data_IF_067830526905
#
_entry.id   IF_067830526905
#
_cell.length_a   1.000
_cell.length_b   1.000
_cell.length_c   1.000
_cell.angle_alpha   90.00
_cell.angle_beta   90.00
_cell.angle_gamma   90.00
#
_symmetry.space_group_name_H-M   'P 1'
#
loop_
_entity.id
_entity.type
_entity.pdbx_description
1 polymer ?
#
# COMPACT_ATOMS: atom_id res chain seq x y z
N UNK A 1 2.54 39.20 25.28
CA UNK A 1 2.81 37.72 24.87
C UNK A 1 1.68 37.34 23.89
N UNK A 2 2.24 36.89 22.99
CA UNK A 2 1.50 36.18 21.28
C UNK A 2 0.93 34.46 22.18
N UNK A 3 -0.17 34.26 22.51
CA UNK A 3 -0.33 32.37 22.60
C UNK A 3 -0.19 32.30 20.64
N UNK A 4 0.97 31.58 20.68
CA UNK A 4 0.55 30.78 19.13
C UNK A 4 0.32 29.41 19.76
N UNK A 5 -1.58 29.96 19.03
CA UNK A 5 -2.38 28.75 18.72
C UNK A 5 -1.99 27.79 17.62
N UNK A 6 -1.88 27.00 17.53
CA UNK A 6 -1.41 26.07 16.11
C UNK A 6 -2.73 26.27 15.41
N UNK A 7 -2.17 27.24 14.70
CA UNK A 7 -3.36 27.69 13.33
C UNK A 7 -4.26 26.96 12.94
N UNK A 8 -5.39 27.04 12.83
CA UNK A 8 -6.42 26.06 12.14
C UNK A 8 -6.16 25.59 10.27
N UNK A 9 -5.36 26.81 9.80
CA UNK A 9 -4.72 26.68 8.73
C UNK A 9 -3.63 25.30 8.80
N UNK A 10 -2.86 25.74 9.37
CA UNK A 10 -1.78 24.42 9.61
C UNK A 10 -2.65 22.79 9.48
N UNK A 11 -3.73 22.77 10.46
CA UNK A 11 -4.62 21.24 10.63
C UNK A 11 -5.30 21.24 9.11
N UNK A 12 -5.98 22.40 8.72
CA UNK A 12 -6.43 22.18 7.54
C UNK A 12 -5.38 21.72 6.08
N UNK A 13 -4.27 22.37 6.44
CA UNK A 13 -3.37 21.56 5.53
C UNK A 13 -2.95 20.72 5.54
N UNK A 14 -2.39 19.94 6.44
CA UNK A 14 -2.64 18.28 6.96
C UNK A 14 -3.74 17.42 6.29
N UNK A 15 -4.82 18.20 6.92
CA UNK A 15 -6.15 17.49 6.66
C UNK A 15 -6.43 17.03 4.70
N UNK A 16 -6.33 18.84 3.69
CA UNK A 16 -6.15 18.57 2.62
C UNK A 16 -4.97 17.51 2.46
N UNK A 17 -3.62 17.63 2.39
CA UNK A 17 -2.74 16.68 2.36
C UNK A 17 -3.35 15.30 2.30
N UNK A 18 -3.58 15.32 3.39
CA UNK A 18 -4.48 14.01 3.43
C UNK A 18 -5.47 13.73 2.34
N UNK A 19 -6.41 14.44 2.32
CA UNK A 19 -7.58 14.35 1.13
C UNK A 19 -7.29 14.75 -0.17
N UNK A 20 -6.21 14.68 -0.43
CA UNK A 20 -5.51 14.92 -1.94
C UNK A 20 -4.62 13.42 -2.28
N UNK A 21 -4.37 12.83 -1.13
CA UNK A 21 -3.70 11.61 -1.83
C UNK A 21 -4.38 10.65 -1.25
N UNK A 22 -5.48 10.66 -0.77
CA UNK A 22 -6.90 9.70 -0.74
C UNK A 22 -7.61 9.84 -2.41
N UNK A 23 -6.93 10.69 -3.37
CA UNK A 23 -7.45 10.35 -5.00
C UNK A 23 -6.18 9.74 -5.35
N UNK A 24 -5.51 9.44 -5.12
CA UNK A 24 -4.23 8.67 -5.86
C UNK A 24 -4.39 6.71 -5.87
N UNK A 25 -5.54 6.95 -6.98
CA UNK A 25 -5.35 5.36 -6.66
C UNK A 25 -4.87 4.63 -8.12
N UNK A 26 -3.81 4.46 -7.77
CA UNK A 26 -2.94 3.11 -8.64
C UNK A 26 -3.99 2.12 -9.08
N UNK A 27 -4.32 1.29 -9.65
CA UNK A 27 -5.40 0.05 -9.27
C UNK A 27 -4.70 -1.31 -9.70
N UNK A 28 -3.40 -1.45 -8.77
CA UNK A 28 -2.88 -2.73 -9.53
C UNK A 28 -3.28 -3.92 -8.90
N UNK A 29 -4.99 -3.37 -8.63
CA UNK A 29 -5.57 -4.74 -7.79
C UNK A 29 -7.37 -5.15 -8.04
N UNK A 30 -7.08 -4.53 -9.15
CA UNK A 30 -8.47 -5.03 -10.18
C UNK A 30 -9.52 -4.27 -9.61
N UNK A 31 -10.12 -3.29 -9.17
CA UNK A 31 -11.30 -2.83 -8.99
C UNK A 31 -11.09 -1.13 -9.67
N UNK A 32 -11.80 -1.58 -10.61
CA UNK A 32 -12.04 -0.24 -11.42
C UNK A 32 -13.45 -0.17 -12.21
N UNK A 33 -14.85 -0.17 -11.23
CA UNK A 33 -16.01 0.11 -11.63
C UNK A 33 -16.40 0.68 -12.59
N UNK A 34 -15.75 1.69 -12.86
CA UNK A 34 -15.72 3.25 -13.81
C UNK A 34 -15.41 2.69 -15.27
N UNK A 35 -14.33 1.69 -15.42
CA UNK A 35 -13.70 1.14 -16.61
C UNK A 35 -14.87 0.14 -17.40
N UNK A 36 -16.40 -0.30 -16.83
CA UNK A 36 -17.01 -1.36 -16.93
C UNK A 36 -18.00 -1.05 -18.18
N UNK A 37 -17.56 0.35 -18.41
CA UNK A 37 -18.47 0.48 -19.69
C UNK A 37 -17.49 0.25 -20.98
N UNK A 38 -16.83 0.62 -20.98
CA UNK A 38 -14.99 0.67 -21.99
C UNK A 38 -14.36 -0.43 -21.73
N UNK A 39 -14.04 -1.06 -21.08
CA UNK A 39 -13.12 -2.07 -20.38
C UNK A 39 -11.75 -1.45 -20.76
N UNK A 40 -11.92 -0.76 -21.05
CA UNK A 40 -10.50 0.23 -21.25
C UNK A 40 -9.89 0.55 -19.45
N UNK A 41 -8.50 0.74 -19.81
CA UNK A 41 -7.80 1.14 -18.45
C UNK A 41 -8.18 2.63 -18.02
N UNK A 42 -8.40 3.81 -17.43
CA UNK A 42 -8.59 5.19 -17.11
C UNK A 42 -6.51 5.65 -16.75
N UNK A 43 -6.29 5.66 -17.97
CA UNK A 43 -5.25 6.57 -18.06
C UNK A 43 -4.79 7.65 -19.21
N UNK A 44 -4.88 8.73 -18.09
CA UNK A 44 -5.39 10.05 -19.29
C UNK A 44 -4.47 10.30 -19.91
N UNK A 45 -3.01 10.11 -20.18
CA UNK A 45 -1.90 10.73 -21.18
C UNK A 45 -1.40 9.50 -22.52
N UNK A 46 -2.65 7.90 -21.83
CA UNK A 46 -1.82 6.88 -22.78
C UNK A 46 -3.52 6.54 -23.83
N UNK A 47 -3.25 5.61 -24.88
CA UNK A 47 -4.19 5.16 -25.66
C UNK A 47 -4.19 3.98 -26.15
N UNK A 48 -5.25 2.95 -26.59
CA UNK A 48 -4.77 1.87 -26.93
C UNK A 48 -3.78 1.67 -28.06
N UNK A 49 -2.72 0.90 -27.90
CA UNK A 49 -1.92 0.31 -29.31
C UNK A 49 -3.00 -0.33 -30.68
N UNK A 50 -2.41 0.46 -31.53
CA UNK A 50 -2.81 0.30 -32.78
C UNK A 50 -2.83 -1.21 -33.59
N UNK A 51 -1.78 -1.59 -32.58
CA UNK A 51 -1.03 -2.77 -33.66
C UNK A 51 -2.25 -4.35 -32.74
N UNK A 52 -2.11 -5.33 -33.48
CA UNK A 52 -2.85 -6.36 -33.33
C UNK A 52 -2.90 -7.28 -31.87
N UNK A 53 -3.47 -7.39 -30.88
CA UNK A 53 -3.32 -7.61 -29.44
C UNK A 53 -2.30 -9.13 -29.61
N UNK A 54 -1.58 -9.35 -28.95
CA UNK A 54 -0.92 -10.62 -29.17
C UNK A 54 -1.13 -11.58 -27.85
N UNK A 55 -2.61 -11.47 -27.69
CA UNK A 55 -3.80 -11.95 -26.82
C UNK A 55 -5.07 -12.40 -27.02
N UNK A 56 -5.63 -13.30 -26.89
CA UNK A 56 -7.05 -14.25 -27.20
C UNK A 56 -7.73 -14.40 -26.09
N UNK A 57 -8.99 -14.36 -26.67
CA UNK A 57 -10.18 -15.43 -25.81
C UNK A 57 -10.41 -16.68 -26.18
N UNK A 58 -10.50 -17.55 -25.87
CA UNK A 58 -10.76 -18.79 -26.47
C UNK A 58 -12.21 -19.65 -24.93
N UNK A 59 -12.56 -20.34 -26.11
CA UNK A 59 -13.24 -21.37 -24.85
C UNK A 59 -13.10 -22.74 -25.11
N UNK A 60 -13.33 -23.15 -23.45
CA UNK A 60 -13.56 -24.91 -23.25
C UNK A 60 -14.42 -25.34 -23.07
N UNK A 61 -15.08 -26.37 -23.70
CA UNK A 61 -16.21 -26.69 -23.30
C UNK A 61 -16.56 -27.80 -22.79
N UNK A 62 -17.25 -27.98 -21.62
CA UNK A 62 -17.33 -29.24 -21.02
C UNK A 62 -18.36 -30.12 -21.84
N UNK A 63 -18.67 -31.84 -21.28
CA UNK A 63 -19.12 -32.49 -22.33
C UNK A 63 -20.85 -32.59 -22.36
N UNK A 64 -21.28 -32.20 -20.82
CA UNK A 64 -22.62 -32.20 -20.82
C UNK A 64 -23.58 -30.56 -21.15
N UNK A 65 -24.65 -30.37 -21.15
CA UNK A 65 -25.06 -29.79 -22.05
C UNK A 65 -25.76 -29.28 -20.57
N UNK A 66 -25.49 -28.15 -20.30
CA UNK A 66 -25.24 -27.27 -18.75
C UNK A 66 -24.39 -26.98 -17.99
N UNK A 67 -23.63 -27.60 -17.89
CA UNK A 67 -22.09 -27.63 -17.45
C UNK A 67 -21.13 -26.24 -18.11
N UNK A 68 -20.81 -25.26 -17.06
CA UNK A 68 -20.57 -24.15 -17.05
C UNK A 68 -19.91 -24.03 -18.24
N UNK A 69 -19.10 -22.80 -18.92
CA UNK A 69 -18.04 -22.66 -20.25
C UNK A 69 -16.88 -22.40 -19.83
N UNK A 70 -15.93 -23.27 -19.63
CA UNK A 70 -14.29 -21.81 -19.19
C UNK A 70 -14.14 -21.15 -20.24
N UNK A 71 -14.18 -19.98 -20.00
CA UNK A 71 -13.58 -18.97 -20.81
C UNK A 71 -11.93 -18.71 -20.60
N UNK A 72 -11.23 -18.88 -21.16
CA UNK A 72 -9.74 -18.59 -21.55
C UNK A 72 -8.78 -17.22 -22.12
N UNK A 73 -8.76 -16.40 -21.05
CA UNK A 73 -7.81 -15.27 -21.85
C UNK A 73 -6.13 -15.95 -21.97
N UNK A 74 -5.74 -15.64 -22.88
CA UNK A 74 -4.77 -16.33 -23.08
C UNK A 74 -3.09 -15.43 -24.01
N UNK A 75 -2.38 -15.90 -23.55
CA UNK A 75 -1.30 -15.08 -24.65
C UNK A 75 -1.35 -15.65 -25.97
N UNK A 76 -0.95 -15.15 -26.97
CA UNK A 76 -0.42 -15.74 -28.54
C UNK A 76 1.71 -16.10 -28.63
N UNK A 77 1.88 -15.51 -27.96
CA UNK A 77 3.85 -15.81 -28.14
C UNK A 77 4.38 -15.55 -26.03
N UNK A 78 5.59 -15.28 -26.33
CA UNK A 78 6.07 -14.73 -25.66
C UNK A 78 5.81 -13.46 -24.43
N UNK A 79 5.17 -12.49 -24.93
CA UNK A 79 4.26 -11.64 -24.12
C UNK A 79 3.50 -12.08 -23.33
N UNK A 80 3.47 -11.38 -22.02
CA UNK A 80 2.65 -11.21 -20.37
C UNK A 80 1.87 -10.57 -20.40
N UNK A 81 0.70 -10.62 -20.37
CA UNK A 81 -0.47 -9.58 -20.14
C UNK A 81 -0.21 -9.29 -18.11
N UNK A 82 -0.45 -8.34 -17.73
CA UNK A 82 -0.28 -7.86 -16.47
C UNK A 82 -1.77 -7.39 -15.22
N UNK A 83 -2.50 -6.72 -16.43
CA UNK A 83 -4.17 -6.39 -16.71
C UNK A 83 -5.25 -7.28 -17.16
N UNK A 84 -6.62 -7.41 -17.20
CA UNK A 84 -7.01 -7.84 -17.73
C UNK A 84 -8.51 -7.12 -17.50
N UNK A 85 -9.56 -7.11 -17.61
CA UNK A 85 -10.89 -6.97 -18.05
C UNK A 85 -11.65 -7.78 -18.83
N UNK A 86 -12.54 -8.45 -17.80
CA UNK A 86 -13.44 -9.20 -19.09
C UNK A 86 -14.82 -9.19 -18.48
N UNK A 87 -16.28 -9.08 -19.23
CA UNK A 87 -17.43 -9.20 -19.14
C UNK A 87 -18.02 -10.05 -20.39
N UNK A 88 -19.37 -10.09 -20.05
CA UNK A 88 -20.32 -10.80 -20.89
C UNK A 88 -21.64 -10.37 -21.00
N UNK A 89 -21.85 -10.06 -22.06
CA UNK A 89 -22.93 -9.16 -22.84
C UNK A 89 -23.65 -9.78 -24.09
N UNK A 90 -25.06 -9.39 -24.14
CA UNK A 90 -26.42 -9.87 -25.11
C UNK A 90 -26.06 -8.96 -26.00
N UNK A 91 -25.68 -9.49 -26.90
CA UNK A 91 -25.52 -8.93 -28.49
C UNK A 91 -26.84 -7.94 -28.84
N UNK A 92 -27.86 -8.33 -28.15
CA UNK A 92 -29.11 -7.75 -28.90
C UNK A 92 -29.53 -6.24 -28.39
N UNK A 93 -28.83 -6.09 -27.42
CA UNK A 93 -28.83 -4.58 -26.40
C UNK A 93 -27.84 -3.15 -27.08
N UNK A 94 -27.46 -3.14 -27.77
CA UNK A 94 -26.26 -2.43 -28.92
C UNK A 94 -26.28 -0.96 -28.29
N UNK A 95 -27.87 -0.42 -27.66
CA UNK A 95 -27.64 0.45 -26.91
C UNK A 95 -27.90 0.69 -25.42
N UNK A 96 -27.63 -0.16 -24.73
CA UNK A 96 -27.62 -0.63 -22.90
C UNK A 96 -26.79 -1.96 -22.89
N UNK A 97 -25.94 -1.68 -21.46
CA UNK A 97 -24.67 -2.28 -21.51
C UNK A 97 -25.79 -3.31 -20.69
N UNK A 98 -25.55 -5.04 -20.71
CA UNK A 98 -26.70 -5.75 -20.82
C UNK A 98 -25.35 -6.88 -20.21
N UNK A 99 -25.40 -6.47 -19.08
CA UNK A 99 -24.30 -8.36 -18.64
C UNK A 99 -25.09 -9.14 -18.51
N UNK A 100 -24.56 -10.24 -18.71
CA UNK A 100 -25.34 -11.83 -18.70
C UNK A 100 -24.58 -12.57 -17.95
N UNK A 101 -25.64 -13.92 -17.70
CA UNK A 101 -25.05 -14.80 -16.84
C UNK A 101 -23.95 -14.31 -15.35
N UNK A 102 -23.34 -15.80 -14.90
CA UNK A 102 -22.48 -15.01 -13.61
C UNK A 102 -20.73 -15.96 -13.94
N UNK A 103 -20.02 -15.61 -13.53
CA UNK A 103 -18.62 -15.70 -13.72
C UNK A 103 -18.37 -16.23 -11.91
N UNK A 104 -17.92 -17.68 -12.20
CA UNK A 104 -16.97 -18.53 -11.34
C UNK A 104 -15.90 -18.38 -11.41
N UNK A 105 -15.01 -17.94 -10.57
CA UNK A 105 -13.43 -17.93 -10.24
C UNK A 105 -12.84 -19.11 -10.33
N UNK A 106 -12.13 -19.42 -10.96
CA UNK A 106 -10.79 -20.62 -10.93
C UNK A 106 -10.00 -20.48 -10.13
N UNK A 107 -8.93 -19.11 -10.33
CA UNK A 107 -7.67 -18.90 -9.99
C UNK A 107 -8.40 -17.36 -9.31
N UNK A 108 -8.20 -17.60 -7.91
CA UNK A 108 -8.67 -16.29 -6.54
C UNK A 108 -7.88 -15.74 -6.41
N UNK A 109 -6.41 -16.18 -6.95
CA UNK A 109 -5.35 -15.33 -6.31
C UNK A 109 -4.52 -14.50 -7.70
N UNK A 110 -4.88 -15.09 -9.07
CA UNK A 110 -4.65 -13.89 -10.00
C UNK A 110 -6.35 -13.26 -10.45
N UNK A 111 -7.44 -13.68 -10.32
CA UNK A 111 -8.34 -13.20 -11.21
C UNK A 111 -9.57 -12.38 -9.41
N UNK A 112 -10.27 -11.85 -9.84
CA UNK A 112 -11.39 -11.37 -8.81
C UNK A 112 -12.68 -11.14 -9.68
N UNK A 113 -13.94 -11.43 -9.18
CA UNK A 113 -14.87 -10.75 -9.66
C UNK A 113 -15.15 -8.95 -9.01
N UNK A 114 -15.78 -8.45 -9.91
CA UNK A 114 -15.73 -7.16 -10.00
C UNK A 114 -17.28 -6.45 -10.40
N UNK A 115 -17.69 -5.55 -9.38
CA UNK A 115 -19.29 -5.49 -9.65
C UNK A 115 -19.36 -4.35 -10.77
N UNK A 116 -20.33 -4.34 -11.88
CA UNK A 116 -20.62 -3.67 -12.86
C UNK A 116 -21.92 -3.32 -12.99
N UNK A 117 -22.24 -1.92 -12.88
CA UNK A 117 -23.71 -1.41 -13.68
C UNK A 117 -24.66 -1.55 -12.51
N UNK A 118 -23.26 -1.51 -10.94
CA UNK A 118 -24.46 -1.61 -9.84
C UNK A 118 -24.90 -3.27 -9.67
N UNK A 119 -24.42 -4.26 -10.57
CA UNK A 119 -24.62 -5.81 -10.15
C UNK A 119 -23.74 -6.42 -9.70
N UNK A 120 -23.13 -7.20 -8.90
CA UNK A 120 -22.60 -7.95 -8.11
C UNK A 120 -21.92 -8.86 -9.20
N UNK A 121 -20.53 -9.09 -9.77
CA UNK A 121 -19.64 -9.92 -10.22
C UNK A 121 -20.08 -9.73 -11.51
N UNK A 122 -20.25 -9.01 -11.83
CA UNK A 122 -20.76 -8.85 -13.88
C UNK A 122 -19.67 -8.98 -14.79
N UNK A 123 -18.82 -8.82 -14.11
CA UNK A 123 -17.18 -8.52 -14.78
C UNK A 123 -16.00 -9.46 -13.79
N UNK A 124 -15.07 -9.57 -14.40
CA UNK A 124 -14.02 -10.26 -13.83
C UNK A 124 -12.42 -9.12 -14.39
N UNK A 125 -11.48 -9.40 -13.18
CA UNK A 125 -10.59 -8.77 -13.64
C UNK A 125 -9.40 -9.04 -12.34
N UNK A 126 -8.02 -8.69 -12.77
CA UNK A 126 -6.94 -9.00 -12.28
C UNK A 126 -6.51 -8.35 -10.69
N UNK A 127 -6.44 -10.00 -9.92
CA UNK A 127 -6.44 -9.27 -8.25
C UNK A 127 -4.97 -8.78 -8.31
N UNK A 128 -4.31 -9.22 -9.04
CA UNK A 128 -2.88 -8.23 -8.86
C UNK A 128 -2.26 -8.16 -10.13
N UNK A 129 -1.34 -7.44 -9.98
CA UNK A 129 -0.41 -6.85 -11.23
C UNK A 129 0.76 -7.61 -12.13
N UNK A 130 0.31 -9.31 -11.26
CA UNK A 130 2.05 -10.15 -11.91
C UNK A 130 1.51 -10.68 -13.30
N UNK A 131 2.78 -10.74 -13.90
CA UNK A 131 2.80 -10.95 -15.11
C UNK A 131 2.11 -12.80 -15.92
N UNK A 132 0.95 -12.73 -16.40
CA UNK A 132 0.35 -13.72 -16.42
C UNK A 132 0.29 -13.98 -18.20
N UNK A 133 0.57 -15.65 -18.57
CA UNK A 133 0.19 -16.01 -19.90
C UNK A 133 -1.16 -16.77 -20.28
N UNK A 134 -2.04 -17.06 -18.94
CA UNK A 134 -3.21 -17.64 -19.21
C UNK A 134 -3.89 -17.09 -17.63
N UNK A 135 -5.12 -16.83 -17.92
CA UNK A 135 -6.28 -17.01 -16.77
C UNK A 135 -7.16 -17.66 -17.43
N UNK A 136 -8.01 -18.36 -16.63
CA UNK A 136 -9.45 -19.08 -16.78
C UNK A 136 -10.81 -18.78 -16.00
N UNK A 137 -11.88 -18.45 -16.12
CA UNK A 137 -12.96 -18.32 -15.57
C UNK A 137 -14.02 -18.92 -15.92
N UNK A 138 -14.84 -19.58 -15.54
CA UNK A 138 -16.10 -19.74 -15.80
C UNK A 138 -17.18 -19.39 -15.58
N UNK A 139 -17.66 -19.56 -16.86
CA UNK A 139 -18.95 -18.86 -16.84
C UNK A 139 -20.23 -19.71 -17.09
N UNK A 140 -21.17 -19.30 -16.71
CA UNK A 140 -22.95 -19.90 -16.40
C UNK A 140 -23.61 -19.12 -16.58
N UNK A 141 -25.09 -19.63 -17.67
CA UNK A 141 -26.16 -18.56 -18.28
C UNK A 141 -26.81 -18.60 -17.10
N UNK A 142 -27.61 -17.61 -17.21
CA UNK A 142 -29.26 -17.33 -16.41
C UNK A 142 -29.75 -17.10 -17.04
N UNK A 143 -30.13 -18.30 -17.73
CA UNK A 143 -31.91 -18.87 -18.24
C UNK A 143 -31.30 -18.99 -19.94
N UNK A 144 -32.50 -18.47 -20.50
CA UNK A 144 -32.39 -18.46 -22.14
C UNK A 144 -31.73 -17.61 -22.78
N UNK A 145 -30.19 -16.93 -22.17
CA UNK A 145 -29.59 -15.80 -22.70
C UNK A 145 -28.91 -16.93 -24.34
N UNK A 146 -29.25 -15.42 -24.79
CA UNK A 146 -28.95 -15.54 -26.73
C UNK A 146 -28.45 -14.60 -27.22
N UNK A 147 -27.08 -15.10 -27.95
CA UNK A 147 -26.23 -14.14 -28.52
C UNK A 147 -24.95 -13.16 -27.64
N UNK A 148 -24.83 -14.21 -26.40
CA UNK A 148 -23.71 -13.61 -25.66
C UNK A 148 -22.07 -13.43 -26.28
N UNK A 149 -21.58 -12.33 -26.17
CA UNK A 149 -20.31 -11.74 -26.74
C UNK A 149 -19.80 -11.59 -24.84
N UNK A 150 -18.35 -12.45 -24.82
CA UNK A 150 -17.28 -11.88 -24.16
C UNK A 150 -16.49 -10.75 -24.96
N UNK A 151 -15.94 -9.28 -23.83
CA UNK A 151 -15.26 -8.70 -24.53
C UNK A 151 -13.98 -8.90 -23.10
N UNK A 152 -12.96 -8.56 -24.00
CA UNK A 152 -11.78 -8.69 -22.91
C UNK A 152 -10.36 -7.53 -23.49
N UNK A 153 -10.31 -6.50 -22.44
CA UNK A 153 -9.04 -5.65 -23.01
C UNK A 153 -8.02 -6.72 -21.44
N UNK A 154 -6.88 -6.10 -22.23
CA UNK A 154 -5.21 -6.72 -22.08
C UNK A 154 -4.84 -5.30 -21.91
N UNK A 155 -3.70 -5.73 -20.93
CA UNK A 155 -2.69 -4.33 -20.33
C UNK A 155 -1.57 -5.48 -19.91
N UNK A 156 -0.51 -4.83 -20.90
CA UNK A 156 0.99 -5.38 -20.83
C UNK A 156 1.40 -4.95 -19.68
N UNK A 157 1.51 -3.17 -19.87
CA UNK A 157 2.17 -2.48 -19.05
C UNK A 157 1.90 -1.39 -19.14
N UNK A 158 1.75 -0.15 -17.87
CA UNK A 158 0.98 1.23 -17.78
C UNK A 158 0.53 2.05 -18.71
N UNK A 159 1.90 2.20 -19.64
CA UNK A 159 1.31 2.56 -20.86
C UNK A 159 0.93 2.01 -22.03
N UNK A 160 1.09 0.73 -22.05
CA UNK A 160 0.49 -0.38 -22.58
C UNK A 160 -0.89 -1.45 -22.95
N UNK A 161 -1.70 -0.65 -23.38
CA UNK A 161 -3.08 -1.89 -23.22
C UNK A 161 -3.88 -2.03 -25.11
N UNK A 162 -4.71 -2.94 -25.20
CA UNK A 162 -5.26 -2.58 -26.32
C UNK A 162 -6.70 -2.69 -25.99
N UNK A 163 -7.43 -2.31 -27.61
CA UNK A 163 -8.80 -2.25 -27.37
C UNK A 163 -9.86 -3.25 -26.82
N UNK A 164 -10.75 -3.41 -26.65
CA UNK A 164 -11.37 -4.51 -25.83
C UNK A 164 -11.76 -6.03 -26.83
N UNK A 165 -11.22 -6.79 -27.13
CA UNK A 165 -11.20 -8.14 -28.10
C UNK A 165 -12.71 -8.33 -27.73
N UNK A 166 -13.70 -8.41 -28.27
CA UNK A 166 -15.12 -9.05 -28.38
C UNK A 166 -15.12 -10.99 -29.26
N UNK A 167 -15.41 -11.69 -28.56
CA UNK A 167 -15.75 -12.84 -29.12
C UNK A 167 -16.98 -13.31 -28.38
N UNK A 168 -17.84 -14.04 -29.83
CA UNK A 168 -19.40 -14.29 -29.65
C UNK A 168 -19.11 -15.76 -28.92
N UNK A 169 -19.76 -16.50 -28.16
CA UNK A 169 -20.18 -17.66 -27.98
C UNK A 169 -20.98 -18.24 -28.74
N UNK A 170 -19.97 -19.27 -29.37
CA UNK A 170 -20.16 -20.27 -30.25
C UNK A 170 -21.68 -20.85 -30.22
N UNK A 171 -23.20 -20.99 -30.94
CA UNK A 171 -23.97 -21.84 -30.57
C UNK A 171 -24.02 -23.38 -31.31
N UNK A 172 -24.36 -23.88 -30.37
CA UNK A 172 -25.01 -25.33 -31.03
C UNK A 172 -26.08 -25.40 -31.80
N UNK A 173 -25.92 -25.46 -33.02
CA UNK A 173 -27.04 -25.11 -33.75
C UNK A 173 -27.58 -26.24 -34.67
N UNK A 174 -28.88 -26.37 -34.50
CA UNK A 174 -29.62 -27.85 -35.35
C UNK A 174 -30.26 -26.61 -36.10
N UNK A 175 -29.91 -26.22 -37.28
CA UNK A 175 -30.98 -25.83 -38.70
C UNK A 175 -31.93 -24.90 -38.43
N UNK A 176 -32.04 -23.85 -39.02
CA UNK A 176 -32.59 -23.51 -39.80
C UNK A 176 -33.81 -22.44 -39.81
N UNK A 177 -34.49 -21.20 -40.47
CA UNK A 177 -34.92 -19.76 -40.32
C UNK A 177 -36.47 -19.99 -41.07
N UNK A 178 -37.27 -18.84 -41.56
CA UNK A 178 -36.78 -17.25 -40.71
C UNK A 178 -38.49 -16.95 -40.32
N UNK A 179 -38.58 -16.09 -40.04
CA UNK A 179 -39.97 -15.26 -40.73
C UNK A 179 -40.47 -14.04 -39.94
N UNK A 180 -41.00 -12.98 -39.98
CA UNK A 180 -41.41 -11.73 -38.84
C UNK A 180 -43.07 -11.44 -39.47
N UNK A 181 -44.11 -10.38 -39.23
CA UNK A 181 -43.18 -9.11 -38.66
C UNK A 181 -44.24 -8.58 -37.30
N UNK A 182 -43.91 -7.23 -36.62
CA UNK A 182 -44.60 -6.34 -35.40
C UNK A 182 -45.84 -5.68 -36.00
N UNK A 183 -47.14 -5.38 -35.49
CA UNK A 183 -47.00 -4.52 -33.98
C UNK A 183 -47.96 -4.55 -33.80
N UNK A 184 -47.99 -3.56 -32.19
CA UNK A 184 -49.34 -2.27 -31.97
C UNK A 184 -48.74 -1.65 -30.72
N UNK A 185 -49.62 -0.29 -30.25
CA UNK A 185 -49.76 0.59 -29.31
C UNK A 185 -50.68 0.26 -28.42
N UNK A 186 -50.81 1.50 -27.31
CA UNK A 186 -50.23 2.68 -26.40
C UNK A 186 -51.02 2.98 -25.08
N UNK A 187 -49.55 3.62 -24.79
CA UNK A 187 -50.27 4.93 -23.47
C UNK A 187 -50.65 4.33 -22.40
N UNK A 188 -51.33 5.74 -21.25
CA UNK A 188 -50.17 5.93 -20.64
C UNK A 188 -50.63 6.43 -19.19
N UNK A 189 -49.68 7.33 -18.64
CA UNK A 189 -49.82 8.24 -17.58
C UNK A 189 -48.64 8.85 -16.19
N UNK A 190 -49.23 9.79 -15.60
CA UNK A 190 -48.10 10.71 -15.19
C UNK A 190 -48.53 11.42 -14.16
N UNK A 191 -47.81 12.29 -13.14
CA UNK A 191 -46.54 12.29 -12.77
C UNK A 191 -46.59 12.87 -11.02
N UNK A 192 -45.38 12.87 -10.67
CA UNK A 192 -44.87 13.85 -9.53
C UNK A 192 -45.42 14.12 -8.10
N UNK A 193 -44.90 15.06 -6.96
CA UNK A 193 -43.10 15.55 -6.48
C UNK A 193 -43.08 15.53 -5.22
N UNK A 194 -42.62 16.27 -4.53
CA UNK A 194 -42.20 17.18 -4.07
C UNK A 194 -40.96 16.89 -2.58
N UNK A 195 -40.39 17.77 -2.38
CA UNK A 195 -39.22 17.63 -1.53
C UNK A 195 -39.33 18.81 0.13
N UNK A 196 -38.78 19.40 1.04
CA UNK A 196 -37.67 18.83 1.18
C UNK A 196 -37.41 19.21 2.67
N UNK A 197 -36.02 19.59 3.72
CA UNK A 197 -35.38 19.83 4.61
C UNK A 197 -35.96 20.10 6.12
N UNK A 198 -35.21 20.45 6.89
CA UNK A 198 -34.31 21.36 7.56
C UNK A 198 -33.67 21.21 9.14
N UNK A 199 -32.35 21.30 9.33
CA UNK A 199 -32.15 22.41 10.64
C UNK A 199 -31.22 21.21 11.76
N UNK A 200 -30.60 21.59 13.17
CA UNK A 200 -30.06 22.91 13.39
C UNK A 200 -29.72 22.93 14.96
N UNK A 201 -28.83 22.90 15.90
CA UNK A 201 -26.96 23.35 15.29
C UNK A 201 -26.82 24.16 16.84
N UNK A 202 -25.18 23.80 16.96
CA UNK A 202 -24.45 24.44 18.14
C UNK A 202 -25.15 24.47 19.51
N UNK A 203 -24.10 24.50 20.45
CA UNK A 203 -22.60 25.69 20.97
C UNK A 203 -21.89 24.25 22.07
N UNK A 204 -20.28 24.29 22.03
CA UNK A 204 -19.33 25.22 22.58
C UNK A 204 -19.73 25.60 23.97
N UNK A 205 -18.65 25.18 25.73
CA UNK A 205 -17.58 25.61 25.31
C UNK A 205 -16.47 24.52 26.38
N UNK A 206 -15.35 25.43 26.18
CA UNK A 206 -14.35 24.83 27.63
C UNK A 206 -13.34 25.86 28.04
N UNK A 207 -12.67 26.10 28.88
CA UNK A 207 -11.40 27.06 29.44
C UNK A 207 -10.60 26.18 30.43
N UNK A 208 -9.48 26.56 30.18
CA UNK A 208 -8.53 26.00 31.16
C UNK A 208 -7.28 27.28 31.49
N UNK A 209 -7.19 27.55 32.58
CA UNK A 209 -6.04 27.51 33.49
C UNK A 209 -4.49 26.94 33.24
N UNK A 210 -2.95 28.00 33.88
CA UNK A 210 -1.96 27.16 33.57
C UNK A 210 -1.41 26.80 34.77
N UNK A 211 -1.22 25.68 34.87
CA UNK A 211 0.24 24.64 35.38
C UNK A 211 1.32 25.09 35.75
N UNK A 212 1.43 24.54 37.23
CA UNK A 212 2.73 25.17 37.77
C UNK A 212 3.49 24.56 37.75
N UNK A 213 5.34 25.19 37.84
CA UNK A 213 6.59 25.22 36.99
C UNK A 213 7.13 23.94 36.89
N UNK A 214 6.76 22.73 38.63
CA UNK A 214 7.02 21.85 38.59
C UNK A 214 6.60 20.44 37.36
N UNK A 215 5.36 21.05 36.74
CA UNK A 215 4.88 19.75 35.86
C UNK A 215 5.72 20.29 34.61
N UNK A 216 6.76 21.25 34.01
CA UNK A 216 7.95 21.36 33.27
C UNK A 216 8.57 20.51 33.01
N UNK A 217 9.49 19.71 34.13
CA UNK A 217 10.36 19.38 34.06
C UNK A 217 10.43 17.60 33.67
N UNK A 218 9.44 17.28 34.73
CA UNK A 218 8.55 15.79 34.08
C UNK A 218 8.10 15.94 33.05
N UNK A 219 7.49 16.59 32.36
CA UNK A 219 7.43 16.48 30.79
C UNK A 219 8.22 16.46 30.10
N UNK A 220 9.44 17.22 30.53
CA UNK A 220 10.58 17.33 29.27
C UNK A 220 11.15 15.67 29.34
N UNK A 221 11.30 15.50 30.63
CA UNK A 221 11.53 13.46 30.49
C UNK A 221 10.80 12.66 29.77
N UNK A 222 9.45 13.01 29.92
CA UNK A 222 8.17 12.40 29.27
C UNK A 222 8.52 11.85 27.76
N UNK A 223 9.02 13.25 27.42
CA UNK A 223 9.13 13.65 26.02
C UNK A 223 10.31 12.81 25.09
N UNK A 224 11.15 12.98 25.80
CA UNK A 224 13.16 12.41 25.89
C UNK A 224 12.51 10.57 25.86
N UNK A 225 11.51 10.25 26.63
CA UNK A 225 11.44 8.84 26.70
C UNK A 225 10.37 8.10 25.75
N UNK A 226 9.52 9.40 25.08
CA UNK A 226 8.62 8.84 24.02
C UNK A 226 9.38 8.97 23.01
N UNK A 227 10.44 9.25 22.57
CA UNK A 227 11.70 9.77 21.47
C UNK A 227 12.08 8.22 21.57
N UNK A 228 12.55 7.84 22.50
CA UNK A 228 13.75 6.68 23.18
C UNK A 228 12.74 5.52 22.84
N UNK A 229 11.25 5.76 22.77
CA UNK A 229 10.56 4.39 22.11
C UNK A 229 9.87 4.08 21.16
N UNK A 230 10.12 5.23 20.08
CA UNK A 230 9.76 5.73 18.83
C UNK A 230 11.33 5.19 18.16
N UNK A 231 12.66 5.40 18.72
CA UNK A 231 13.61 5.07 17.74
C UNK A 231 13.45 3.51 18.78
N UNK A 232 13.01 2.85 19.00
CA UNK A 232 13.15 1.16 18.94
C UNK A 232 11.61 0.99 17.75
N UNK A 233 10.76 1.74 17.81
CA UNK A 233 9.52 1.27 16.90
C UNK A 233 10.39 1.31 15.15
N UNK A 234 11.10 2.15 15.01
CA UNK A 234 11.81 2.27 13.41
C UNK A 234 12.67 1.64 13.88
N UNK A 235 13.83 1.27 14.20
CA UNK A 235 14.57 -0.18 14.14
C UNK A 235 13.60 -1.43 13.87
N UNK A 236 12.73 -1.32 14.65
CA UNK A 236 11.94 -3.00 14.67
C UNK A 236 11.23 -2.47 13.05
N UNK A 237 10.53 -1.46 12.75
CA UNK A 237 9.85 -1.35 11.67
C UNK A 237 11.08 -1.67 10.04
N UNK A 238 12.01 -1.09 10.28
CA UNK A 238 13.19 -1.41 9.88
C UNK A 238 13.32 -2.90 8.95
N UNK A 239 13.96 -3.70 10.36
CA UNK A 239 14.54 -4.70 10.02
C UNK A 239 13.05 -5.85 9.98
N UNK A 240 12.08 -5.31 10.60
CA UNK A 240 10.66 -6.31 10.01
C UNK A 240 10.71 -6.00 8.57
N UNK A 241 10.64 -5.00 8.13
CA UNK A 241 10.82 -4.45 6.36
C UNK A 241 11.84 -5.18 5.78
N UNK A 242 13.26 -5.50 6.04
CA UNK A 242 14.22 -6.14 5.85
C UNK A 242 14.19 -7.91 5.63
N UNK A 243 13.70 -8.45 6.49
CA UNK A 243 13.19 -9.60 7.00
C UNK A 243 12.04 -10.46 5.97
N UNK A 244 11.04 -9.38 5.67
CA UNK A 244 9.98 -9.63 4.95
C UNK A 244 10.34 -9.61 3.80
N UNK A 245 10.51 -7.95 3.29
CA UNK A 245 11.27 -8.22 1.97
C UNK A 245 12.57 -9.17 1.12
N UNK A 246 13.01 -9.92 2.08
CA UNK A 246 13.68 -10.76 1.79
C UNK A 246 13.43 -12.25 1.86
N UNK A 247 12.29 -12.85 2.69
CA UNK A 247 11.99 -13.80 2.62
C UNK A 247 10.88 -14.06 1.90
N UNK A 248 9.74 -12.59 1.36
CA UNK A 248 8.82 -12.67 1.28
C UNK A 248 8.97 -12.86 -0.31
N UNK A 249 10.02 -12.55 -0.71
CA UNK A 249 9.82 -11.41 -2.45
C UNK A 249 8.78 -12.31 -3.42
N UNK A 250 8.22 -13.77 -3.32
CA UNK A 250 7.87 -13.89 -4.70
C UNK A 250 6.61 -14.84 -3.79
N UNK A 251 5.85 -14.34 -3.07
CA UNK A 251 4.19 -15.04 -2.71
C UNK A 251 3.40 -13.86 -2.48
N UNK A 252 2.38 -13.86 -3.07
CA UNK A 252 1.22 -12.57 -3.22
C UNK A 252 0.67 -12.53 -1.88
N UNK A 253 0.06 -14.03 -0.83
CA UNK A 253 -0.30 -13.67 0.54
C UNK A 253 0.52 -12.42 1.20
N UNK A 254 1.89 -12.27 1.11
CA UNK A 254 2.89 -11.97 2.02
C UNK A 254 2.54 -9.77 1.99
N UNK A 255 2.53 -10.10 0.50
CA UNK A 255 2.25 -8.05 -0.16
C UNK A 255 0.84 -7.91 0.90
N UNK A 256 0.12 -8.41 1.37
CA UNK A 256 -1.15 -8.05 1.75
C UNK A 256 -0.36 -7.76 3.75
N UNK A 257 0.54 -8.69 3.64
CA UNK A 257 0.99 -8.58 5.40
C UNK A 257 2.34 -7.22 5.55
N UNK A 258 3.00 -7.20 4.86
CA UNK A 258 3.53 -6.52 4.26
C UNK A 258 3.07 -4.80 4.84
N UNK A 259 2.00 -4.68 3.41
CA UNK A 259 1.50 -3.36 3.62
C UNK A 259 1.05 -3.09 5.08
N UNK A 260 0.19 -4.08 5.93
CA UNK A 260 -0.56 -4.24 6.96
C UNK A 260 0.42 -3.85 8.08
N UNK A 261 1.63 -4.40 7.93
CA UNK A 261 2.87 -4.13 9.16
C UNK A 261 3.33 -2.87 8.94
N UNK A 262 3.23 -2.19 7.65
CA UNK A 262 3.74 -0.83 7.44
C UNK A 262 3.13 0.31 7.46
N UNK A 263 1.87 -0.29 7.16
CA UNK A 263 0.29 0.90 7.97
C UNK A 263 0.44 1.05 9.54
N UNK A 264 0.34 -0.02 10.03
CA UNK A 264 0.41 -0.18 11.33
C UNK A 264 1.47 0.10 12.35
N UNK A 265 2.70 0.34 11.96
CA UNK A 265 3.88 1.26 12.66
C UNK A 265 4.15 2.60 12.33
N UNK A 266 3.70 2.68 10.56
CA UNK A 266 3.93 4.04 10.27
C UNK A 266 2.80 5.28 10.94
N UNK A 267 1.66 4.49 11.51
CA UNK A 267 0.33 5.33 12.05
C UNK A 267 0.40 5.22 13.78
N UNK A 268 1.59 4.24 14.27
CA UNK A 268 1.78 4.42 15.53
C UNK A 268 2.94 5.28 15.99
N UNK A 269 4.08 5.94 15.17
CA UNK A 269 5.09 6.29 14.92
C UNK A 269 4.56 8.08 14.83
N UNK A 270 3.77 8.01 13.48
CA UNK A 270 3.29 9.61 13.61
C UNK A 270 2.13 10.17 14.68
N UNK A 271 1.41 9.08 15.35
CA UNK A 271 0.95 9.21 16.73
C UNK A 271 1.96 9.79 17.74
N UNK A 272 3.30 9.14 18.04
CA UNK A 272 4.64 9.45 19.27
C UNK A 272 4.56 10.42 18.71
N UNK A 273 5.44 11.25 17.33
CA UNK A 273 5.99 12.11 16.92
C UNK A 273 4.89 13.44 16.93
N UNK A 274 3.62 13.14 16.52
CA UNK A 274 2.20 14.37 17.10
C UNK A 274 1.98 14.82 18.43
N UNK A 275 2.04 13.57 18.85
CA UNK A 275 2.22 14.05 20.62
C UNK A 275 3.40 14.21 21.65
N UNK A 276 4.58 13.80 20.62
CA UNK A 276 6.02 14.36 21.34
C UNK A 276 6.06 15.73 20.98
N UNK A 277 6.01 16.31 19.80
CA UNK A 277 5.57 17.86 19.66
C UNK A 277 4.69 18.77 20.10
N UNK A 278 3.69 17.77 20.34
CA UNK A 278 2.76 18.73 21.18
C UNK A 278 3.38 18.91 22.80
N UNK A 279 3.67 18.10 23.20
CA UNK A 279 4.85 18.20 24.44
C UNK A 279 5.71 19.08 24.48
N UNK A 280 6.49 19.02 23.21
CA UNK A 280 8.01 20.09 23.26
C UNK A 280 7.06 21.48 22.73
N UNK A 281 5.78 21.93 22.13
CA UNK A 281 5.39 23.16 22.02
C UNK A 281 4.65 23.65 23.18
N UNK A 282 3.75 23.28 24.21
CA UNK A 282 3.11 23.36 25.56
C UNK A 282 4.25 24.16 26.72
N UNK A 283 5.10 23.66 26.63
CA UNK A 283 6.21 23.97 27.58
C UNK A 283 7.83 24.69 26.79
N UNK A 284 8.22 25.83 27.11
CA UNK A 284 8.97 26.96 26.81
C UNK A 284 10.58 26.01 26.35
N UNK A 285 10.68 24.58 25.79
CA UNK A 285 11.67 24.34 24.66
C UNK A 285 12.26 25.36 23.86
N UNK A 286 14.07 25.42 23.53
CA UNK A 286 14.28 26.20 22.66
C UNK A 286 14.39 25.44 21.00
N UNK A 287 14.51 26.51 20.58
CA UNK A 287 13.49 26.38 19.06
C UNK A 287 14.09 24.95 18.69
N UNK A 288 15.54 24.50 18.57
CA UNK A 288 16.19 22.87 18.08
C UNK A 288 15.48 22.11 18.38
N UNK A 289 15.03 21.35 19.36
CA UNK A 289 14.78 19.92 19.33
C UNK A 289 12.84 20.82 18.69
N UNK A 290 12.25 21.28 18.90
CA UNK A 290 10.90 21.62 18.35
C UNK A 290 11.28 21.56 16.80
N UNK A 291 12.32 22.39 16.42
CA UNK A 291 12.40 22.09 15.01
C UNK A 291 12.68 20.56 14.54
N UNK A 292 12.94 20.04 14.65
CA UNK A 292 13.74 18.46 14.73
C UNK A 292 12.53 17.73 14.76
N UNK A 293 11.42 17.98 15.32
CA UNK A 293 10.16 17.09 15.83
C UNK A 293 9.07 17.34 14.92
N UNK A 294 9.32 18.69 14.61
CA UNK A 294 8.62 19.29 13.20
C UNK A 294 9.05 18.85 11.67
N UNK A 295 10.16 18.20 12.26
CA UNK A 295 10.73 17.74 10.62
C UNK A 295 10.65 16.12 11.32
N UNK A 296 10.56 15.34 12.04
CA UNK A 296 10.10 14.04 12.41
C UNK A 296 8.50 13.73 12.00
N UNK A 297 7.96 15.12 12.05
CA UNK A 297 6.09 14.57 11.72
C UNK A 297 6.45 14.70 10.05
N UNK A 298 7.11 15.46 9.56
CA UNK A 298 7.54 15.21 7.54
C UNK A 298 7.62 14.24 7.22
N UNK A 299 8.70 13.22 8.27
CA UNK A 299 9.02 11.98 7.47
C UNK A 299 7.89 10.75 7.81
N UNK A 300 7.62 11.03 9.11
CA UNK A 300 6.35 10.13 9.62
C UNK A 300 5.28 10.12 8.54
N UNK A 301 4.74 11.39 8.08
CA UNK A 301 4.02 12.00 7.71
C UNK A 301 4.09 11.26 5.45
N UNK A 302 5.61 11.21 5.44
CA UNK A 302 5.61 10.72 3.62
C UNK A 302 5.52 9.24 4.27
N UNK A 303 5.86 8.48 5.40
CA UNK A 303 6.08 7.19 5.39
C UNK A 303 4.34 6.60 5.53
N UNK A 304 3.16 6.89 6.39
CA UNK A 304 2.24 6.74 6.45
C UNK A 304 1.45 7.14 4.76
N UNK A 305 2.02 7.96 4.43
CA UNK A 305 1.25 7.94 2.90
C UNK A 305 2.07 7.08 1.94
N UNK A 306 3.30 6.46 2.16
CA UNK A 306 3.68 5.84 1.65
C UNK A 306 3.13 4.22 1.71
N UNK A 307 2.90 4.11 3.02
CA UNK A 307 1.74 2.90 3.40
C UNK A 307 0.49 2.81 2.60
N UNK A 308 0.06 4.17 2.26
CA UNK A 308 -0.83 3.67 1.48
C UNK A 308 -1.10 3.49 -0.26
N UNK A 309 -0.06 3.76 -0.28
CA UNK A 309 0.25 3.85 -2.33
C UNK A 309 0.10 2.35 -2.43
N UNK A 310 -0.33 1.67 -3.30
CA UNK A 310 -0.96 0.43 -3.96
C UNK A 310 0.32 -0.02 -4.58
N UNK A 311 0.89 -0.01 -4.68
CA UNK A 311 2.55 -0.16 -5.35
C UNK A 311 2.98 -1.40 -4.67
N UNK A 312 2.36 -2.34 -6.11
CA UNK A 312 1.94 -4.39 -5.98
C UNK A 312 3.16 -4.64 -6.45
N UNK A 313 3.98 -6.14 -5.92
CA UNK A 313 4.61 -6.76 -5.91
C UNK A 313 5.64 -7.01 -7.41
N UNK A 314 4.79 -6.69 -8.13
CA UNK A 314 5.57 -6.36 -9.94
C UNK A 314 5.21 -4.96 -10.28
N UNK A 315 5.46 -4.25 -9.73
CA UNK A 315 5.59 -2.93 -10.13
C UNK A 315 6.72 -2.11 -10.66
N UNK A 316 6.82 -1.60 -11.72
CA UNK A 316 8.57 -1.06 -12.33
C UNK A 316 9.30 -0.47 -11.50
N UNK A 317 8.67 0.39 -10.58
CA UNK A 317 9.21 1.12 -10.13
C UNK A 317 10.02 1.04 -8.56
N UNK A 318 9.15 -0.84 -8.13
CA UNK A 318 9.73 -1.36 -6.73
C UNK A 318 10.89 -1.16 -5.98
N UNK A 319 11.53 -1.66 -6.90
CA UNK A 319 13.30 -1.50 -6.43
C UNK A 319 13.75 0.08 -5.76
N UNK A 320 13.46 0.84 -6.72
CA UNK A 320 13.57 2.62 -5.88
C UNK A 320 12.52 2.42 -5.37
N UNK A 321 11.46 1.89 -4.56
CA UNK A 321 10.41 2.00 -3.88
C UNK A 321 10.82 1.91 -2.79
N UNK A 322 11.27 0.13 -2.45
CA UNK A 322 11.90 -0.23 -1.64
C UNK A 322 13.15 0.53 -0.98
N UNK A 323 14.09 0.95 -2.24
CA UNK A 323 15.59 1.61 -1.41
C UNK A 323 14.75 2.93 -0.81
N UNK A 324 13.93 3.69 -1.50
CA UNK A 324 13.22 4.69 -0.94
C UNK A 324 12.88 4.76 0.46
N UNK A 325 11.78 4.00 0.47
CA UNK A 325 11.03 3.55 2.28
C UNK A 325 12.80 3.30 3.13
N UNK A 326 13.52 2.82 2.69
CA UNK A 326 14.83 2.51 3.88
C UNK A 326 15.61 3.46 3.89
N UNK A 327 15.47 4.52 2.96
CA UNK A 327 16.19 5.74 2.60
C UNK A 327 15.41 6.76 3.86
N UNK A 328 13.90 6.87 3.99
CA UNK A 328 12.86 7.25 4.45
C UNK A 328 13.14 6.66 5.97
N UNK A 329 13.00 5.31 6.53
CA UNK A 329 13.12 4.84 7.38
C UNK A 329 14.56 5.39 8.25
N UNK A 330 16.00 5.20 7.57
CA UNK A 330 17.04 5.66 8.24
C UNK A 330 16.97 7.32 8.67
N UNK A 331 16.96 8.31 7.80
CA UNK A 331 16.48 9.32 7.66
C UNK A 331 15.83 10.22 9.65
N UNK A 332 14.40 9.14 9.25
CA UNK A 332 13.52 9.24 10.63
C UNK A 332 14.16 8.85 11.74
N UNK A 333 15.03 7.48 12.12
CA UNK A 333 15.55 7.04 12.96
C UNK A 333 16.98 8.04 13.23
N UNK A 334 17.59 8.54 12.58
CA UNK A 334 18.58 9.44 12.90
C UNK A 334 18.35 10.77 13.21
N UNK A 335 17.09 11.39 13.05
CA UNK A 335 16.59 12.23 13.08
C UNK A 335 15.91 11.86 15.00
N UNK A 336 14.83 11.09 15.04
CA UNK A 336 14.47 10.95 16.60
C UNK A 336 16.19 10.53 17.62
N UNK A 337 17.68 9.94 16.93
CA UNK A 337 18.32 9.85 18.08
C UNK A 337 19.26 11.05 18.25
N UNK A 338 19.07 12.34 16.92
CA UNK A 338 19.32 13.33 17.57
C UNK A 338 18.71 14.23 18.34
N UNK A 339 17.02 13.93 18.13
CA UNK A 339 16.31 14.31 19.62
C UNK A 339 16.58 13.85 21.04
N UNK A 340 16.67 12.58 20.86
CA UNK A 340 17.21 11.81 21.79
C UNK A 340 18.69 12.66 22.43
N UNK A 341 19.45 12.64 21.69
CA UNK A 341 20.73 13.50 22.05
C UNK A 341 21.18 14.61 22.38
N UNK A 342 19.79 15.25 21.52
CA UNK A 342 19.96 16.90 22.53
C UNK A 342 19.12 16.93 23.43
N UNK A 343 18.27 16.09 23.74
CA UNK A 343 17.41 16.03 25.62
C UNK A 343 18.66 15.37 26.23
N UNK A 344 19.30 14.62 26.05
CA UNK A 344 20.70 13.98 26.97
C UNK A 344 21.73 15.25 27.77
N UNK A 345 21.95 16.14 26.57
CA UNK A 345 22.89 16.38 26.68
C UNK A 345 22.40 18.07 27.25
N UNK A 346 21.34 18.23 26.83
CA UNK A 346 20.97 19.05 27.89
C UNK A 346 20.30 18.75 29.57
N UNK A 347 19.70 17.87 29.81
CA UNK A 347 19.88 17.10 30.94
C UNK A 347 21.05 16.68 31.95
N UNK A 348 22.45 16.62 31.33
CA UNK A 348 23.72 16.65 31.25
C UNK A 348 24.27 17.82 31.54
N UNK A 349 24.45 18.68 31.11
CA UNK A 349 24.20 20.50 31.28
C UNK A 349 23.84 21.00 32.88
N UNK A 350 23.18 20.25 33.02
CA UNK A 350 21.86 20.92 34.05
C UNK A 350 22.85 20.16 35.37
N UNK A 351 22.83 18.87 35.31
CA UNK A 351 23.72 17.84 36.35
C UNK A 351 25.36 18.39 36.33
N UNK A 352 25.83 18.58 35.54
CA UNK A 352 27.40 19.15 35.21
C UNK A 352 27.08 20.33 36.24
N UNK A 353 26.51 21.13 35.90
CA UNK A 353 26.45 22.38 36.53
C UNK A 353 26.29 22.49 38.20
N UNK A 354 25.54 21.33 38.22
CA UNK A 354 25.21 21.28 39.94
C UNK A 354 26.15 20.21 40.21
N UNK A 355 26.65 19.48 40.36
CA UNK A 355 27.80 18.21 40.41
C UNK A 355 29.02 17.79 40.00
N UNK A 356 29.10 18.66 39.14
CA UNK A 356 30.45 18.86 38.29
C UNK A 356 30.74 17.87 37.83
N UNK A 357 30.32 16.44 37.84
CA UNK A 357 30.70 15.31 37.11
C UNK A 357 30.32 14.76 35.62
N UNK A 358 30.77 13.63 34.99
CA UNK A 358 30.65 13.11 33.47
C UNK A 358 29.43 12.43 34.53
N UNK A 359 28.21 12.82 33.51
CA UNK A 359 27.14 12.02 33.61
C UNK A 359 27.31 10.85 32.86
N UNK A 360 27.03 9.21 33.15
CA UNK A 360 26.93 8.21 32.27
C UNK A 360 25.81 8.27 31.67
N UNK A 361 24.70 8.87 31.60
CA UNK A 361 23.44 8.75 30.63
C UNK A 361 23.94 9.24 29.35
N UNK A 362 25.19 10.25 29.04
CA UNK A 362 25.87 10.87 27.96
C UNK A 362 26.79 9.93 27.34
N UNK A 363 27.69 9.28 28.39
CA UNK A 363 28.46 8.05 27.44
C UNK A 363 27.78 6.75 26.80
N UNK A 364 27.07 6.86 27.59
CA UNK A 364 25.52 5.36 26.64
C UNK A 364 25.27 6.20 25.69
N UNK A 365 24.43 7.63 25.39
CA UNK A 365 24.18 8.33 24.35
C UNK A 365 25.30 8.62 23.34
N UNK A 366 26.28 8.15 23.58
CA UNK A 366 27.15 8.23 22.46
C UNK A 366 27.31 6.72 21.91
N UNK A 367 27.65 5.44 22.84
CA UNK A 367 27.81 4.20 21.89
C UNK A 367 26.31 4.01 21.92
N UNK A 368 25.18 4.04 21.98
CA UNK A 368 23.81 4.41 21.30
C UNK A 368 24.19 4.55 19.94
N UNK A 369 24.74 6.01 19.78
CA UNK A 369 24.63 6.99 18.57
C UNK A 369 25.61 5.59 17.72
N UNK A 370 26.75 5.20 18.02
CA UNK A 370 27.60 4.19 17.33
C UNK A 370 26.95 3.43 17.22
N UNK A 371 26.10 2.55 17.79
CA UNK A 371 24.99 1.78 17.32
C UNK A 371 24.27 1.74 16.56
N UNK A 372 23.91 3.00 16.33
CA UNK A 372 22.47 3.47 15.49
C UNK A 372 23.24 3.23 13.87
N UNK A 373 24.08 4.18 13.71
CA UNK A 373 25.46 4.11 12.72
C UNK A 373 25.43 2.88 12.01
N UNK A 374 25.94 1.90 12.94
CA UNK A 374 26.08 0.56 12.76
C UNK A 374 25.13 -0.23 12.25
N UNK A 375 23.89 -0.30 12.61
CA UNK A 375 23.15 -0.84 12.29
C UNK A 375 22.49 -0.25 10.93
N UNK A 376 22.60 1.07 10.49
CA UNK A 376 22.23 1.74 9.14
C UNK A 376 23.92 1.20 7.82
N UNK A 377 24.80 1.03 8.56
CA UNK A 377 26.02 0.60 7.66
C UNK A 377 25.34 -0.82 7.28
N UNK A 378 24.51 -1.53 8.11
CA UNK A 378 24.49 -3.14 7.80
C UNK A 378 23.31 -3.12 7.01
N UNK A 379 22.11 -2.21 7.30
CA UNK A 379 21.29 -1.97 6.24
C UNK A 379 21.16 -1.39 5.00
N UNK A 380 22.34 -0.76 4.83
CA UNK A 380 23.12 -0.47 3.38
C UNK A 380 23.43 -1.60 2.40
N UNK A 381 24.68 -2.39 3.14
CA UNK A 381 25.21 -3.31 2.76
C UNK A 381 23.76 -4.47 2.77
N UNK A 382 22.66 -4.61 3.22
CA UNK A 382 22.00 -5.55 2.66
C UNK A 382 21.21 -5.39 1.48
N UNK A 383 21.33 -3.80 1.08
CA UNK A 383 21.06 -3.25 -0.20
C UNK A 383 21.65 -3.82 -1.10
N UNK A 384 22.86 -3.56 -1.14
CA UNK A 384 23.51 -4.25 -1.81
C UNK A 384 23.95 -5.93 -2.19
N UNK A 385 23.70 -6.47 -1.00
CA UNK A 385 23.56 -7.83 -1.26
C UNK A 385 22.20 -8.22 -1.77
N UNK A 386 21.33 -7.51 -1.33
CA UNK A 386 19.89 -8.49 -2.13
C UNK A 386 19.63 -7.75 -3.59
N UNK A 387 20.24 -6.42 -4.48
CA UNK A 387 20.18 -6.13 -5.46
C UNK A 387 21.65 -7.07 -6.40
N UNK A 388 22.53 -7.71 -5.79
CA UNK A 388 23.63 -8.70 -6.09
C UNK A 388 23.03 -10.09 -6.54
N UNK A 389 22.16 -10.16 -5.39
CA UNK A 389 21.20 -11.65 -5.59
C UNK A 389 20.50 -11.48 -6.58
N UNK A 390 19.74 -10.84 -6.74
CA UNK A 390 18.69 -10.36 -7.83
C UNK A 390 19.51 -10.40 -9.42
N UNK A 391 20.50 -9.52 -9.37
CA UNK A 391 21.38 -9.59 -11.04
C UNK A 391 21.52 -11.04 -11.31
N UNK A 392 22.41 -11.71 -10.21
CA UNK A 392 22.59 -13.45 -10.45
C UNK A 392 22.19 -14.02 -10.92
N UNK A 393 20.20 -13.48 -10.08
CA UNK A 393 19.66 -14.81 -10.73
C UNK A 393 18.95 -14.04 -11.86
N UNK A 394 19.07 -13.04 -12.29
CA UNK A 394 18.23 -12.69 -13.82
C UNK A 394 19.59 -13.26 -15.16
N UNK A 395 20.84 -14.11 -14.05
CA UNK A 395 21.41 -14.15 -15.13
C UNK A 395 21.45 -15.49 -15.09
N UNK A 396 21.26 -16.64 -14.49
CA UNK A 396 21.46 -17.81 -14.53
C UNK A 396 19.84 -18.09 -15.09
N UNK A 397 18.53 -17.22 -14.98
CA UNK A 397 17.79 -18.03 -15.76
C UNK A 397 17.60 -17.91 -17.60
N UNK A 398 18.58 -16.81 -17.67
CA UNK A 398 19.53 -17.29 -19.01
C UNK A 398 19.95 -18.50 -19.77
N UNK A 399 20.13 -19.31 -18.67
CA UNK A 399 20.60 -21.09 -18.61
C UNK A 399 19.99 -22.10 -18.42
N UNK A 400 19.92 -22.74 -19.97
CA UNK A 400 19.24 -23.81 -19.63
C UNK A 400 19.50 -25.07 -18.59
N UNK A 401 19.27 -24.88 -17.46
CA UNK A 401 19.77 -25.92 -16.40
C UNK A 401 18.77 -25.82 -15.10
N UNK A 402 18.05 -27.00 -15.24
CA UNK A 402 17.02 -27.12 -14.09
C UNK A 402 17.25 -27.72 -13.43
N UNK A 403 18.11 -27.09 -12.35
CA UNK A 403 17.94 -28.06 -10.58
C UNK A 403 16.76 -27.76 -9.53
N UNK A 404 16.10 -28.85 -9.38
CA UNK A 404 15.22 -28.08 -8.50
C UNK A 404 16.15 -28.43 -6.90
N UNK A 405 16.22 -27.22 -6.50
CA UNK A 405 17.19 -27.29 -5.45
C UNK A 405 15.49 -27.59 -4.37
N UNK A 406 15.37 -28.26 -3.27
CA UNK A 406 14.87 -27.70 -1.87
C UNK A 406 15.01 -27.16 -1.56
N UNK A 407 13.53 -26.46 -1.08
CA UNK A 407 13.65 -25.30 0.71
C UNK A 407 13.82 -25.59 1.39
N UNK A 408 14.85 -25.62 1.81
CA UNK A 408 15.94 -25.28 3.19
C UNK A 408 15.54 -24.02 3.55
N UNK A 409 15.28 -23.01 4.59
CA UNK A 409 15.88 -22.10 4.70
C UNK A 409 17.65 -21.82 4.38
N UNK A 410 18.60 -21.13 3.67
CA UNK A 410 19.45 -21.06 3.69
C UNK A 410 19.93 -20.28 4.48
N UNK A 411 21.42 -20.54 4.61
CA UNK A 411 22.18 -20.41 5.48
C UNK A 411 22.33 -18.59 5.83
N UNK A 412 22.51 -17.64 5.15
CA UNK A 412 22.25 -17.04 4.51
C UNK A 412 21.14 -16.42 5.26
N UNK A 413 20.06 -16.60 5.05
CA UNK A 413 18.60 -16.39 5.42
C UNK A 413 18.75 -16.33 6.85
N UNK A 414 18.98 -17.61 7.39
CA UNK A 414 19.28 -17.31 9.09
C UNK A 414 20.17 -16.70 9.87
N UNK A 415 21.66 -16.44 8.67
CA UNK A 415 22.32 -15.20 9.52
C UNK A 415 21.42 -14.26 9.55
N UNK A 416 20.70 -13.46 8.00
CA UNK A 416 20.07 -12.21 8.11
C UNK A 416 19.06 -11.86 9.55
N UNK A 417 18.38 -12.88 9.93
CA UNK A 417 17.47 -13.13 10.98
C UNK A 417 18.57 -13.08 12.20
N UNK A 418 19.31 -13.96 12.30
CA UNK A 418 20.32 -13.47 13.57
C UNK A 418 20.56 -12.11 13.99
N UNK A 419 20.99 -11.55 12.75
CA UNK A 419 21.78 -10.30 13.13
C UNK A 419 20.50 -9.31 13.14
N UNK A 420 19.42 -9.16 12.51
CA UNK A 420 18.41 -8.09 12.37
C UNK A 420 17.79 -8.13 13.95
N UNK A 421 17.78 -9.39 13.92
CA UNK A 421 16.91 -9.54 15.84
C UNK A 421 18.36 -9.12 16.82
N UNK A 422 19.41 -9.39 16.43
CA UNK A 422 21.00 -8.71 17.40
C UNK A 422 21.02 -7.51 17.20
N UNK A 423 20.46 -6.24 16.30
CA UNK A 423 20.41 -5.12 16.40
C UNK A 423 19.58 -4.58 16.78
N UNK A 424 17.96 -5.06 16.36
CA UNK A 424 17.12 -4.59 17.26
C UNK A 424 16.84 -4.75 19.09
N UNK A 425 17.47 -5.84 19.20
CA UNK A 425 17.85 -5.99 20.73
C UNK A 425 18.82 -5.04 21.48
N UNK A 426 19.87 -5.26 20.90
CA UNK A 426 20.91 -4.23 21.11
C UNK A 426 19.95 -2.33 21.52
N UNK A 427 19.96 -1.66 20.40
CA UNK A 427 19.10 -0.74 19.77
C UNK A 427 18.03 -0.76 21.62
N UNK A 428 17.52 -1.39 21.31
CA UNK A 428 16.52 -1.21 22.80
C UNK A 428 17.23 -1.33 23.97
N UNK A 429 18.25 -2.07 24.36
CA UNK A 429 18.94 -2.15 25.39
C UNK A 429 19.84 -0.79 25.78
N UNK A 430 19.84 0.01 24.39
CA UNK A 430 20.63 1.06 24.66
C UNK A 430 19.50 2.38 25.11
N UNK A 431 18.25 2.00 24.25
CA UNK A 431 17.44 3.01 24.59
C UNK A 431 16.61 3.36 25.98
N UNK A 432 16.32 1.59 26.36
CA UNK A 432 15.80 1.65 28.07
C UNK A 432 17.30 1.88 28.95
N UNK A 433 18.78 1.92 28.36
CA UNK A 433 19.81 2.39 29.64
C UNK A 433 19.47 4.13 29.61
N UNK A 434 19.64 4.36 28.15
CA UNK A 434 19.25 6.16 27.93
C UNK A 434 18.00 6.36 29.16
N UNK A 435 16.69 5.92 29.22
CA UNK A 435 15.15 5.79 29.82
C UNK A 435 15.79 6.03 31.34
N UNK A 436 16.89 4.90 31.65
CA UNK A 436 17.01 4.58 33.30
C UNK A 436 18.08 6.16 33.43
N UNK A 437 19.13 6.50 32.88
CA UNK A 437 19.80 7.64 32.93
C UNK A 437 18.53 8.36 33.32
N UNK A 438 17.76 9.21 32.16
CA UNK A 438 16.73 10.09 32.10
C UNK A 438 16.41 10.50 33.45
N UNK A 439 15.78 9.34 34.24
CA UNK A 439 14.75 9.16 35.22
C UNK A 439 15.47 9.38 36.46
N UNK A 440 17.03 8.55 36.79
CA UNK A 440 17.86 8.72 37.64
C UNK A 440 18.34 10.05 38.28
N UNK A 441 18.79 10.95 37.15
CA UNK A 441 18.67 12.23 37.04
C UNK A 441 17.77 13.12 37.73
N UNK A 442 17.89 13.69 38.56
CA UNK A 442 17.17 14.53 39.08
C UNK A 442 16.62 15.51 38.89
#
# INVERSE_FOLDING_TARGET
MGGCTLNSKMWVQILVGLNIISKAHGFSGGIFPQSCGSLLPEHDAFRPETSNPPFAVAFEFSRHPGDPVTVVLRSEGSTRFRGFMLDAQNSSSISSSSPVGQFLLLDSDISRLLDCYGSKGTAVSQKNNQAKSQVKVNWTAEGEEKDVIFRATFLERFDRFWDPISVHLPRFTTTMEPSSPEPSSPEPSSPEPTSPELSTKTDVTQTWEPTPKNSSEHTKKVAIILMCLDSIVEEVKMEVFNIQTFLFASKPFNFGLIKMSLLITSSLTFAADVASLVLFRVFPFEVAPVALVSVLVCFTSVELLAAFMPIGPSHELKPIWELVLRGCFALHHIFTTAVIFLGVVRSTDVDRRQNGGRSWTLIVMVAFSVWILLTHIWNLVLCFLKQTILDRNQTDQSKPTRRIRTWSLSATTVALIITSVTLAVGTAAFAIAVIFGIMEEP
#
